data_IF_916759036183
#
_entry.id   IF_916759036183
#
_cell.length_a   1.000
_cell.length_b   1.000
_cell.length_c   1.000
_cell.angle_alpha   90.00
_cell.angle_beta   90.00
_cell.angle_gamma   90.00
#
_symmetry.space_group_name_H-M   'P 1'
#
loop_
_entity.id
_entity.type
_entity.pdbx_description
1 polymer ?
#
# COMPACT_ATOMS: atom_id res chain seq x y z
N UNK A 1 -10.22 22.29 -1.93
CA UNK A 1 -10.23 23.67 -1.99
C UNK A 1 -9.29 24.70 -2.39
N UNK A 2 -7.85 24.67 -2.11
CA UNK A 2 -6.76 24.87 -2.80
C UNK A 2 -6.65 25.56 -4.04
N UNK A 3 -6.43 24.24 -5.02
CA UNK A 3 -6.44 23.73 -6.49
C UNK A 3 -7.18 24.31 -7.20
N UNK A 4 -8.86 23.91 -6.55
CA UNK A 4 -9.95 24.49 -7.48
C UNK A 4 -10.15 25.98 -7.27
N UNK A 5 -9.60 26.18 -6.48
CA UNK A 5 -9.94 28.07 -6.41
C UNK A 5 -8.53 28.86 -6.90
N UNK A 6 -7.45 28.04 -7.50
CA UNK A 6 -6.77 28.63 -8.45
C UNK A 6 -5.45 29.11 -7.82
N UNK A 7 -5.52 29.26 -6.63
CA UNK A 7 -4.30 29.93 -5.85
C UNK A 7 -3.08 29.28 -5.73
N UNK A 8 -2.91 28.39 -5.77
CA UNK A 8 -1.88 27.28 -5.48
C UNK A 8 -0.66 27.36 -6.40
N UNK A 9 0.67 27.96 -6.34
CA UNK A 9 1.68 27.52 -7.17
C UNK A 9 1.60 26.53 -7.90
N UNK A 10 2.47 26.61 -8.56
CA UNK A 10 2.47 25.55 -9.93
C UNK A 10 3.24 23.91 -9.24
N UNK A 11 4.16 24.58 -8.16
CA UNK A 11 4.38 23.04 -7.73
C UNK A 11 3.43 22.40 -6.65
N UNK A 12 3.26 23.48 -5.88
CA UNK A 12 2.15 22.61 -4.88
C UNK A 12 1.30 22.03 -5.51
N UNK A 13 0.57 22.81 -6.42
CA UNK A 13 -0.23 22.36 -7.45
C UNK A 13 -0.02 21.06 -8.14
N UNK A 14 1.17 20.43 -8.65
CA UNK A 14 1.48 19.08 -8.57
C UNK A 14 1.52 18.03 -7.86
N UNK A 15 1.90 18.51 -6.45
CA UNK A 15 1.70 17.44 -5.20
C UNK A 15 0.63 17.17 -5.03
N UNK A 16 -0.39 18.05 -5.11
CA UNK A 16 -2.05 18.02 -5.15
C UNK A 16 -2.90 17.33 -5.98
N UNK A 17 -1.96 17.18 -7.20
CA UNK A 17 -2.27 16.55 -8.55
C UNK A 17 -1.69 14.53 -7.90
N UNK A 18 -0.68 14.53 -8.03
CA UNK A 18 -0.03 13.25 -7.43
C UNK A 18 -1.06 12.49 -6.22
N UNK A 19 -1.72 13.00 -5.18
CA UNK A 19 -2.23 13.18 -4.15
C UNK A 19 -3.42 12.38 -4.89
N UNK A 20 -4.31 13.60 -5.18
CA UNK A 20 -5.92 13.36 -6.03
C UNK A 20 -5.76 11.99 -7.10
N UNK A 21 -5.34 11.86 -7.64
CA UNK A 21 -4.93 11.24 -8.81
C UNK A 21 -4.99 9.47 -8.10
N UNK A 22 -4.31 9.73 -7.16
CA UNK A 22 -3.98 8.33 -6.44
C UNK A 22 -5.52 7.86 -5.58
N UNK A 23 -5.62 8.77 -4.72
CA UNK A 23 -7.08 8.86 -4.14
C UNK A 23 -7.85 8.59 -5.51
N UNK A 24 -7.94 8.95 -6.52
CA UNK A 24 -9.46 8.47 -7.73
C UNK A 24 -8.73 6.81 -7.93
N UNK A 25 -7.36 6.67 -8.09
CA UNK A 25 -7.58 4.89 -7.96
C UNK A 25 -7.90 3.97 -7.11
N UNK A 26 -7.63 4.52 -5.49
CA UNK A 26 -8.46 4.00 -5.02
C UNK A 26 -9.88 3.47 -4.34
N UNK A 27 -10.67 4.86 -4.91
CA UNK A 27 -11.91 4.48 -5.05
C UNK A 27 -12.27 4.10 -6.14
N UNK A 28 -11.74 4.23 -7.08
CA UNK A 28 -12.41 3.23 -8.64
C UNK A 28 -11.74 1.87 -8.09
N UNK A 29 -10.75 1.47 -7.64
CA UNK A 29 -10.56 0.14 -6.65
C UNK A 29 -11.58 -0.15 -6.10
N UNK A 30 -12.01 0.56 -4.84
CA UNK A 30 -13.22 0.45 -3.58
C UNK A 30 -14.40 -0.03 -4.69
N UNK A 31 -14.84 0.85 -5.71
CA UNK A 31 -16.00 0.60 -6.32
C UNK A 31 -16.25 -0.61 -7.25
N UNK A 32 -15.33 -0.91 -7.50
CA UNK A 32 -15.29 -1.89 -8.69
C UNK A 32 -15.35 -3.21 -7.77
N UNK A 33 -14.65 -3.18 -6.42
CA UNK A 33 -14.96 -4.46 -5.57
C UNK A 33 -16.29 -4.75 -4.96
N UNK A 34 -16.92 -3.25 -4.60
CA UNK A 34 -18.86 -3.64 -5.09
C UNK A 34 -19.54 -4.02 -5.82
N UNK A 35 -19.33 -3.40 -7.18
CA UNK A 35 -19.97 -4.00 -8.49
C UNK A 35 -19.44 -5.15 -9.17
N UNK A 36 -20.58 -6.34 -8.93
CA UNK A 36 -19.89 -7.73 -9.17
C UNK A 36 -19.93 -7.70 -10.54
N UNK A 37 -19.28 -8.22 -11.62
CA UNK A 37 -19.12 -8.87 -12.52
C UNK A 37 -19.73 -8.70 -14.23
N UNK A 38 -19.79 -7.55 -13.97
CA UNK A 38 -19.85 -7.14 -15.45
C UNK A 38 -18.24 -7.06 -16.21
N UNK A 39 -17.89 -7.69 -16.65
CA UNK A 39 -16.91 -7.68 -17.46
C UNK A 39 -16.08 -6.79 -18.69
N UNK A 40 -16.92 -5.86 -18.68
CA UNK A 40 -17.06 -4.93 -19.72
C UNK A 40 -16.61 -3.63 -19.26
N UNK A 41 -17.02 -3.36 -17.90
CA UNK A 41 -17.49 -2.20 -16.67
C UNK A 41 -15.91 -2.59 -16.30
N UNK A 42 -15.55 -4.14 -15.58
CA UNK A 42 -14.51 -4.34 -15.34
C UNK A 42 -12.75 -3.98 -15.90
N UNK A 43 -12.80 -3.76 -16.77
CA UNK A 43 -11.67 -3.11 -17.58
C UNK A 43 -11.68 -1.96 -17.71
N UNK A 44 -12.90 -1.36 -17.85
CA UNK A 44 -12.84 0.27 -17.96
C UNK A 44 -12.26 0.95 -16.99
N UNK A 45 -12.86 0.23 -15.44
CA UNK A 45 -12.68 0.68 -14.26
C UNK A 45 -11.04 0.32 -14.33
N UNK A 46 -10.69 -0.87 -14.62
CA UNK A 46 -8.96 -1.23 -14.63
C UNK A 46 -8.14 -0.39 -15.06
N UNK A 47 -8.82 0.18 -16.44
CA UNK A 47 -7.75 1.09 -17.45
C UNK A 47 -7.76 2.09 -16.45
N UNK A 48 -9.03 2.81 -15.62
CA UNK A 48 -9.02 4.05 -15.37
C UNK A 48 -7.96 4.47 -14.15
N UNK A 49 -8.32 2.82 -13.07
CA UNK A 49 -6.80 2.73 -11.63
C UNK A 49 -5.46 3.07 -12.35
N UNK A 50 -5.31 2.38 -13.37
CA UNK A 50 -4.20 2.57 -14.37
C UNK A 50 -3.27 3.89 -14.67
N UNK A 51 -4.40 4.33 -15.50
CA UNK A 51 -4.58 5.51 -15.73
C UNK A 51 -4.08 6.70 -14.60
N UNK A 52 -4.81 6.69 -13.57
CA UNK A 52 -4.79 7.72 -12.45
C UNK A 52 -3.15 7.10 -11.92
N UNK A 53 -2.89 5.96 -11.71
CA UNK A 53 -1.71 6.20 -10.87
C UNK A 53 -0.47 6.11 -11.60
N UNK A 54 -0.58 6.10 -13.31
CA UNK A 54 0.29 6.74 -14.04
C UNK A 54 0.42 8.63 -13.56
N UNK A 55 -0.92 9.05 -13.86
CA UNK A 55 -1.03 10.42 -14.25
C UNK A 55 -0.38 10.60 -12.28
N UNK A 56 -0.75 10.03 -11.56
CA UNK A 56 0.03 10.40 -10.16
C UNK A 56 1.54 10.30 -10.47
N UNK A 57 2.18 9.24 -10.80
CA UNK A 57 3.57 9.03 -11.04
C UNK A 57 3.59 10.17 -11.67
N UNK A 58 3.56 10.58 -12.93
CA UNK A 58 3.93 11.84 -13.56
C UNK A 58 4.00 12.78 -13.05
N UNK A 59 2.90 13.23 -11.90
CA UNK A 59 2.96 14.47 -11.10
C UNK A 59 4.20 14.23 -10.46
N UNK A 60 4.12 13.00 -9.75
CA UNK A 60 5.39 13.11 -8.46
C UNK A 60 6.95 13.07 -9.20
N UNK A 61 7.22 12.69 -10.85
CA UNK A 61 8.25 12.77 -11.52
C UNK A 61 8.21 14.93 -11.98
N UNK A 62 7.55 15.33 -11.93
CA UNK A 62 7.65 16.80 -12.57
C UNK A 62 7.57 17.61 -11.26
N UNK A 63 7.72 17.03 -9.99
CA UNK A 63 7.89 17.71 -8.49
C UNK A 63 9.38 18.00 -8.19
N UNK A 64 10.01 19.25 -8.58
CA UNK A 64 11.00 19.84 -8.09
C UNK A 64 11.46 19.78 -6.93
N UNK A 65 12.55 19.18 -6.48
CA UNK A 65 12.96 18.69 -5.73
C UNK A 65 13.76 19.68 -4.71
N UNK A 66 14.07 20.64 -5.39
CA UNK A 66 14.91 21.67 -4.66
C UNK A 66 13.79 22.71 -4.00
N UNK A 67 12.60 22.58 -4.05
CA UNK A 67 11.74 23.76 -3.60
C UNK A 67 11.70 23.70 -1.79
N UNK A 68 11.26 24.55 -1.11
CA UNK A 68 11.02 24.78 -0.08
C UNK A 68 10.40 23.33 0.68
N UNK A 69 10.87 22.83 1.60
CA UNK A 69 10.19 21.12 2.50
C UNK A 69 8.80 21.79 3.00
N UNK A 70 7.81 21.14 2.46
CA UNK A 70 6.39 21.23 2.90
C UNK A 70 5.39 20.06 3.44
N UNK A 71 4.72 20.27 3.95
CA UNK A 71 3.86 18.59 4.46
C UNK A 71 3.09 17.93 3.20
N UNK A 72 2.75 18.89 2.23
CA UNK A 72 1.71 18.59 1.08
C UNK A 72 3.20 17.58 -0.09
N UNK A 73 4.26 18.48 0.13
CA UNK A 73 5.39 17.73 -0.60
C UNK A 73 5.49 16.28 0.26
N UNK A 74 6.17 15.88 1.44
CA UNK A 74 5.63 14.82 2.03
C UNK A 74 4.84 13.77 1.68
N UNK A 75 3.56 14.27 1.67
CA UNK A 75 2.50 13.61 1.38
C UNK A 75 2.53 13.00 0.12
N UNK A 76 3.16 13.88 -1.30
CA UNK A 76 2.92 13.55 -2.36
C UNK A 76 4.19 12.37 -2.56
N UNK A 77 5.43 12.30 -1.91
CA UNK A 77 6.20 11.82 -1.98
C UNK A 77 6.15 10.52 -1.37
N UNK A 78 4.99 10.21 -0.16
CA UNK A 78 4.97 8.89 0.29
C UNK A 78 3.40 8.17 -0.87
N UNK A 79 2.66 9.09 -1.32
CA UNK A 79 2.06 8.36 -1.96
C UNK A 79 2.99 7.82 -3.27
N UNK A 80 3.82 8.56 -3.97
CA UNK A 80 4.73 7.98 -5.42
C UNK A 80 5.42 6.53 -4.76
N UNK A 81 5.59 6.67 -3.39
CA UNK A 81 6.65 5.57 -2.77
C UNK A 81 5.74 4.12 -2.87
N UNK A 82 4.07 4.64 -2.33
CA UNK A 82 2.97 3.70 -2.51
C UNK A 82 3.08 3.15 -4.40
N UNK A 83 2.71 4.04 -4.83
CA UNK A 83 2.41 4.00 -6.36
C UNK A 83 3.77 3.27 -7.22
N UNK A 84 4.99 3.45 -6.72
CA UNK A 84 5.91 2.46 -7.89
C UNK A 84 6.09 1.26 -6.62
N UNK A 85 5.48 1.34 -5.78
CA UNK A 85 5.49 -0.34 -4.69
C UNK A 85 3.97 -1.08 -5.34
N UNK A 86 2.94 -0.19 -5.84
CA UNK A 86 1.90 -0.64 -6.68
C UNK A 86 2.31 -1.43 -8.11
N UNK A 87 3.65 -0.68 -8.80
CA UNK A 87 3.97 -0.76 -10.23
C UNK A 87 4.90 -1.70 -10.59
N UNK A 88 5.01 -2.52 -9.00
CA UNK A 88 6.77 -2.94 -9.29
C UNK A 88 7.94 -2.48 -9.44
N UNK A 89 7.95 -0.83 -9.07
CA UNK A 89 9.63 -0.64 -9.11
C UNK A 89 9.87 -0.13 -8.06
N UNK A 90 11.35 -1.10 -7.87
CA UNK A 90 11.87 -1.37 -6.41
C UNK A 90 13.10 -0.03 -6.59
N UNK A 91 13.41 0.48 -7.22
CA UNK A 91 14.51 1.53 -7.50
C UNK A 91 13.86 2.43 -7.43
N UNK A 92 12.47 2.75 -8.22
CA UNK A 92 11.84 3.97 -8.00
C UNK A 92 11.18 4.27 -6.15
N UNK A 93 10.74 3.07 -6.00
CA UNK A 93 10.33 3.48 -4.52
C UNK A 93 11.42 3.49 -3.17
N UNK A 94 12.58 3.02 -3.81
CA UNK A 94 13.82 3.46 -2.77
C UNK A 94 13.87 4.80 -3.17
N UNK A 95 14.44 5.32 -4.34
CA UNK A 95 14.75 6.34 -4.08
C UNK A 95 13.80 7.35 -3.48
N UNK A 96 12.66 7.42 -4.27
CA UNK A 96 11.16 8.26 -3.38
C UNK A 96 11.17 8.14 -2.23
N UNK A 97 11.62 6.97 -1.10
CA UNK A 97 11.60 6.91 0.01
C UNK A 97 12.82 7.40 0.67
N UNK A 98 13.78 7.36 0.24
CA UNK A 98 15.11 8.45 0.89
C UNK A 98 14.55 10.05 0.72
N UNK A 99 14.24 10.53 -0.25
CA UNK A 99 13.06 11.65 -0.39
C UNK A 99 12.20 12.43 0.40
N UNK A 100 11.69 11.31 0.55
CA UNK A 100 10.61 11.25 1.53
C UNK A 100 11.37 11.48 3.11
N UNK A 101 12.21 10.84 3.36
CA UNK A 101 13.15 10.80 4.66
C UNK A 101 13.43 11.94 5.17
N UNK A 102 14.08 12.47 4.03
CA UNK A 102 14.93 13.67 3.68
C UNK A 102 13.92 15.03 4.38
N UNK A 103 12.90 14.92 3.74
CA UNK A 103 12.08 15.86 3.28
C UNK A 103 11.40 16.29 4.77
N UNK A 104 11.36 14.93 5.36
CA UNK A 104 10.87 14.92 7.08
C UNK A 104 11.56 15.19 7.73
N UNK A 105 12.75 14.91 7.25
CA UNK A 105 13.97 15.36 8.50
C UNK A 105 14.05 17.00 8.10
N UNK A 106 14.29 18.02 7.02
CA UNK A 106 14.07 19.06 6.79
C UNK A 106 13.14 19.99 7.54
N UNK A 107 11.70 19.08 7.89
CA UNK A 107 10.76 20.19 8.02
C UNK A 107 10.69 19.67 9.87
N UNK A 108 11.58 18.98 10.14
CA UNK A 108 12.08 18.89 11.30
C UNK A 108 11.55 17.56 12.59
N UNK A 109 10.52 16.85 11.80
CA UNK A 109 9.65 15.97 12.02
C UNK A 109 10.06 14.59 12.73
N UNK A 110 11.98 14.47 12.60
CA UNK A 110 12.43 13.51 13.40
C UNK A 110 12.73 14.02 14.84
N UNK A 111 12.24 14.99 15.40
CA UNK A 111 12.55 15.38 16.50
C UNK A 111 11.14 15.32 17.03
N UNK A 112 10.91 15.36 18.48
CA UNK A 112 9.70 15.28 19.26
C UNK A 112 8.65 16.35 18.61
N UNK A 113 7.62 15.92 18.33
CA UNK A 113 6.68 17.23 17.78
C UNK A 113 6.61 17.92 18.90
N UNK A 114 7.16 18.97 19.27
CA UNK A 114 6.40 19.85 20.02
C UNK A 114 5.39 20.44 19.77
N UNK A 115 4.35 19.92 19.39
CA UNK A 115 2.64 20.64 19.47
C UNK A 115 3.18 21.68 18.24
N UNK A 116 3.41 21.65 17.41
CA UNK A 116 3.75 22.51 16.70
C UNK A 116 2.47 23.49 15.52
N UNK A 117 2.16 24.57 16.54
CA UNK A 117 0.97 25.30 16.11
C UNK A 117 -0.50 25.19 15.91
N UNK A 118 -1.25 25.09 16.39
CA UNK A 118 -3.10 24.95 15.99
C UNK A 118 -3.47 24.77 14.85
N UNK A 119 -2.64 25.30 13.77
CA UNK A 119 -2.27 25.56 12.77
C UNK A 119 -2.59 24.44 11.12
N UNK A 120 -1.89 23.48 11.56
CA UNK A 120 -1.16 21.90 11.20
C UNK A 120 -2.12 20.28 11.52
N UNK A 121 -2.74 19.90 11.04
CA UNK A 121 -3.02 18.46 11.47
C UNK A 121 -2.44 17.57 11.64
N UNK A 122 -1.87 17.90 13.00
CA UNK A 122 -1.17 16.83 13.94
C UNK A 122 -1.19 15.34 13.62
N UNK A 123 -2.43 15.19 13.13
CA UNK A 123 -2.78 13.47 12.54
C UNK A 123 -1.97 13.64 11.54
N UNK A 124 -1.91 14.33 10.73
CA UNK A 124 -1.22 13.78 9.20
C UNK A 124 0.49 13.76 8.86
N UNK A 125 1.13 14.82 9.98
CA UNK A 125 2.54 14.85 10.95
C UNK A 125 2.68 13.69 10.83
N UNK A 126 2.07 12.65 12.07
CA UNK A 126 1.92 11.55 12.33
C UNK A 126 1.76 10.62 11.66
N UNK A 127 0.82 10.68 11.08
CA UNK A 127 1.22 9.55 9.81
C UNK A 127 2.02 9.70 8.76
N UNK A 128 2.25 10.90 8.49
CA UNK A 128 3.54 10.69 7.78
C UNK A 128 5.11 10.21 8.54
N UNK A 129 5.12 10.99 9.84
CA UNK A 129 6.44 9.70 10.43
C UNK A 129 6.26 8.55 10.08
N UNK A 130 4.67 8.23 10.43
CA UNK A 130 4.72 6.65 10.43
C UNK A 130 5.49 5.89 9.37
N UNK A 131 4.81 6.39 8.42
CA UNK A 131 4.62 5.74 7.18
C UNK A 131 6.54 5.85 6.59
N UNK A 132 6.80 6.54 6.59
CA UNK A 132 8.18 7.53 6.63
C UNK A 132 9.03 6.28 7.21
N UNK A 133 8.58 5.92 8.12
CA UNK A 133 9.66 5.05 9.31
C UNK A 133 9.30 3.58 8.40
N UNK A 134 7.61 3.37 8.38
CA UNK A 134 7.86 1.80 7.95
C UNK A 134 8.38 1.98 6.58
N UNK A 135 8.15 2.83 5.55
CA UNK A 135 8.43 2.53 3.84
C UNK A 135 10.45 2.50 4.13
N UNK A 136 10.93 3.04 5.04
CA UNK A 136 12.47 3.60 5.48
C UNK A 136 12.89 1.86 5.36
N UNK A 137 12.57 1.48 6.62
CA UNK A 137 12.96 0.25 7.32
C UNK A 137 12.84 -0.95 6.38
N UNK A 138 11.26 -1.23 6.31
CA UNK A 138 11.17 -2.03 4.95
C UNK A 138 12.52 -2.07 3.79
N UNK A 139 12.55 -0.99 3.24
CA UNK A 139 13.64 -0.83 1.74
C UNK A 139 14.88 -0.38 2.26
N UNK A 140 15.10 -0.08 3.11
CA UNK A 140 16.35 -0.60 4.27
C UNK A 140 17.14 -2.28 4.38
N UNK A 141 16.09 -2.89 4.89
CA UNK A 141 16.31 -4.19 5.10
C UNK A 141 16.10 -5.34 4.00
N UNK A 142 15.24 -5.01 2.91
CA UNK A 142 15.19 -5.45 1.84
C UNK A 142 16.54 -5.10 0.79
N UNK A 143 17.16 -4.46 0.78
CA UNK A 143 18.31 -3.73 0.02
C UNK A 143 19.48 -3.71 0.80
N UNK A 144 19.43 -4.58 2.28
CA UNK A 144 20.65 -4.37 3.11
C UNK A 144 21.19 -3.20 2.90
N UNK A 145 20.71 -1.94 2.94
CA UNK A 145 21.47 -0.81 2.84
C UNK A 145 21.28 0.55 4.70
N UNK A 146 22.06 1.38 4.65
CA UNK A 146 21.81 2.24 5.84
C UNK A 146 20.78 3.01 6.02
N UNK A 147 20.79 3.23 7.19
CA UNK A 147 18.81 3.59 7.00
C UNK A 147 18.93 4.87 6.79
N UNK A 148 18.00 5.62 5.58
CA UNK A 148 17.97 6.70 5.30
C UNK A 148 17.52 7.71 6.58
N UNK A 149 16.24 7.28 7.35
CA UNK A 149 15.82 8.41 8.26
C UNK A 149 16.38 7.99 9.37
N UNK A 150 17.10 9.21 10.26
CA UNK A 150 18.07 9.04 11.35
C UNK A 150 17.01 8.26 12.63
N UNK A 151 17.19 7.94 13.34
CA UNK A 151 16.45 6.92 14.80
C UNK A 151 15.37 7.98 15.32
N UNK A 152 14.54 7.84 15.66
CA UNK A 152 12.96 8.52 16.33
C UNK A 152 13.38 8.85 17.70
N UNK A 153 13.08 9.73 18.19
CA UNK A 153 13.06 10.06 19.85
C UNK A 153 12.55 9.14 20.85
N UNK A 154 11.26 8.51 19.97
CA UNK A 154 9.78 8.45 20.67
C UNK A 154 9.98 7.09 19.18
N UNK A 155 9.57 6.03 19.88
CA UNK A 155 8.83 4.95 19.43
C UNK A 155 7.82 5.37 18.31
N UNK A 156 8.20 4.72 16.66
CA UNK A 156 6.96 4.99 15.79
C UNK A 156 5.70 4.86 16.14
N UNK A 157 5.23 3.54 16.88
CA UNK A 157 3.91 3.14 17.29
C UNK A 157 2.92 4.44 17.90
N UNK A 158 4.04 5.50 18.61
CA UNK A 158 3.55 6.03 19.28
C UNK A 158 2.84 7.41 18.63
N UNK A 159 2.92 7.50 17.26
CA UNK A 159 2.22 8.25 16.53
C UNK A 159 1.20 7.99 15.82
N UNK A 160 0.59 6.59 16.23
CA UNK A 160 -0.27 5.76 15.91
C UNK A 160 -1.80 6.62 16.85
N UNK A 161 -2.97 7.38 15.92
CA UNK A 161 -4.31 7.50 16.97
C UNK A 161 -5.14 6.12 17.59
N UNK A 162 -4.68 6.42 19.00
CA UNK A 162 -5.08 4.76 19.40
C UNK A 162 -7.06 4.98 19.09
N UNK A 163 -7.29 4.78 18.41
CA UNK A 163 -8.43 3.70 17.54
C UNK A 163 -8.77 1.89 17.76
N UNK A 164 -9.41 1.79 18.99
CA UNK A 164 -9.78 0.07 19.04
C UNK A 164 -10.88 0.06 17.73
N UNK A 165 -11.77 0.84 17.62
CA UNK A 165 -12.67 0.46 16.63
C UNK A 165 -12.54 0.25 15.55
N UNK A 166 -11.20 0.79 14.84
CA UNK A 166 -10.63 0.82 13.46
C UNK A 166 -9.00 -0.48 13.51
N UNK A 167 -10.12 -1.99 12.79
CA UNK A 167 -9.43 -3.06 12.89
C UNK A 167 -7.80 -2.67 12.15
N UNK A 168 -7.36 -1.53 11.19
CA UNK A 168 -6.33 -1.26 10.36
C UNK A 168 -5.10 -0.44 11.37
N UNK A 169 -5.75 0.43 12.61
CA UNK A 169 -5.08 0.49 13.84
C UNK A 169 -4.01 -0.33 14.67
N UNK A 170 -4.78 -1.72 15.02
CA UNK A 170 -3.58 -2.64 15.12
C UNK A 170 -2.93 -3.23 14.54
N UNK A 171 -3.25 -3.25 12.72
CA UNK A 171 -2.05 -3.65 11.64
C UNK A 171 -1.33 -2.84 11.65
N UNK A 172 -1.71 -1.15 11.56
CA UNK A 172 -0.29 -0.38 11.44
C UNK A 172 0.90 -0.21 12.70
N UNK A 173 -0.15 -0.20 14.03
CA UNK A 173 0.90 -1.07 15.21
C UNK A 173 1.95 -1.86 15.23
N UNK A 174 1.01 -2.85 14.93
CA UNK A 174 2.24 -4.21 14.25
C UNK A 174 3.19 -4.28 13.10
N UNK A 175 2.81 -3.37 12.41
CA UNK A 175 3.43 -3.18 11.42
C UNK A 175 4.93 -2.55 11.91
N UNK A 176 4.59 -1.22 12.46
CA UNK A 176 4.97 -0.59 12.70
C UNK A 176 6.47 -1.73 14.38
N UNK A 177 5.94 -2.54 14.95
CA UNK A 177 6.64 -2.98 15.89
C UNK A 177 7.53 -3.99 14.74
N UNK A 178 7.61 -4.66 13.70
CA UNK A 178 7.90 -5.36 12.77
C UNK A 178 8.98 -4.30 11.82
N UNK A 179 9.03 -3.21 12.02
CA UNK A 179 9.90 -2.13 11.27
C UNK A 179 10.90 -1.88 12.23
N UNK A 180 10.37 -1.97 13.87
CA UNK A 180 11.33 -1.26 15.40
C UNK A 180 12.57 -3.07 15.01
N UNK A 181 12.33 -4.13 14.67
CA UNK A 181 12.52 -5.31 14.82
C UNK A 181 13.67 -5.03 13.37
N UNK A 182 13.31 -4.84 12.59
CA UNK A 182 14.04 -4.58 11.20
C UNK A 182 15.17 -3.30 11.85
N UNK A 183 14.83 -2.45 11.99
CA UNK A 183 15.86 -0.98 12.62
C UNK A 183 16.95 -1.70 13.55
N UNK A 184 16.34 -2.80 14.55
CA UNK A 184 17.51 -3.03 15.43
C UNK A 184 18.64 -4.16 14.93
N UNK A 185 17.90 -4.86 13.78
CA UNK A 185 18.56 -5.82 12.61
C UNK A 185 19.86 -5.22 12.23
N UNK A 186 19.08 -4.26 11.66
CA UNK A 186 19.91 -3.07 10.45
C UNK A 186 21.35 -2.67 11.32
N UNK A 187 20.82 -2.02 12.84
CA UNK A 187 21.68 -1.57 13.66
C UNK A 187 22.97 -2.65 13.33
N UNK A 188 22.39 -3.56 14.24
CA UNK A 188 23.18 -5.25 14.36
C UNK A 188 24.35 -5.14 12.70
N UNK A 189 24.00 -5.08 11.83
CA UNK A 189 24.53 -5.39 10.59
C UNK A 189 25.79 -4.34 10.30
N UNK A 190 25.29 -3.06 10.23
CA UNK A 190 26.48 -2.18 10.19
C UNK A 190 26.61 -1.22 11.32
N UNK A 191 26.69 -1.54 12.57
CA UNK A 191 27.62 -1.56 14.06
C UNK A 191 28.85 -1.69 13.87
N UNK A 192 29.21 -3.12 12.10
CA UNK A 192 30.95 -3.52 12.03
C UNK A 192 31.32 -4.51 13.11
N UNK A 193 33.01 -4.80 12.63
CA UNK A 193 33.12 -5.84 13.70
C UNK A 193 33.36 -5.36 15.25
N UNK A 194 32.71 -4.36 15.59
CA UNK A 194 32.56 -4.45 17.40
C UNK A 194 31.98 -5.33 18.15
N UNK A 195 31.04 -6.45 17.70
CA UNK A 195 30.86 -7.45 18.13
C UNK A 195 31.09 -8.60 18.14
N UNK A 196 31.47 -9.43 19.18
CA UNK A 196 31.71 -10.74 19.10
C UNK A 196 30.51 -11.97 18.63
N UNK A 197 30.56 -12.75 17.67
CA UNK A 197 29.74 -13.74 17.43
C UNK A 197 28.72 -13.75 18.39
N UNK A 198 29.30 -14.09 20.00
CA UNK A 198 28.00 -14.51 21.04
C UNK A 198 27.48 -13.27 21.53
N UNK A 199 28.23 -12.06 21.01
CA UNK A 199 27.03 -10.69 21.48
C UNK A 199 26.29 -10.31 20.72
N UNK A 200 26.80 -10.61 18.60
CA UNK A 200 25.85 -10.88 18.34
C UNK A 200 24.98 -11.82 18.12
N UNK A 201 25.25 -13.28 18.06
CA UNK A 201 23.88 -13.85 18.57
C UNK A 201 23.12 -13.85 19.59
N UNK A 202 23.26 -12.94 20.96
CA UNK A 202 22.26 -12.74 22.15
C UNK A 202 21.44 -11.28 21.58
N UNK A 203 21.91 -10.54 20.75
CA UNK A 203 21.24 -9.57 19.49
C UNK A 203 19.93 -9.96 18.93
N UNK A 204 20.71 -10.70 18.20
CA UNK A 204 19.86 -11.88 17.43
C UNK A 204 18.64 -12.40 18.02
N UNK A 205 18.78 -12.93 19.07
CA UNK A 205 17.45 -13.18 19.99
C UNK A 205 16.96 -12.68 20.47
N UNK A 206 17.53 -11.61 21.08
CA UNK A 206 16.72 -10.16 22.15
C UNK A 206 15.59 -9.92 20.00
N UNK A 207 15.87 -9.73 19.42
CA UNK A 207 15.06 -9.26 18.14
C UNK A 207 14.02 -10.33 18.07
N UNK A 208 14.53 -11.44 17.72
CA UNK A 208 13.40 -12.91 17.58
C UNK A 208 12.64 -12.58 18.77
N UNK A 209 12.78 -12.57 19.91
CA UNK A 209 11.89 -12.97 21.08
C UNK A 209 11.23 -11.23 20.86
N UNK A 210 11.22 -10.20 20.49
CA UNK A 210 10.56 -9.33 20.41
C UNK A 210 9.63 -9.18 19.40
N UNK A 211 9.96 -9.93 18.37
CA UNK A 211 8.95 -10.06 16.50
C UNK A 211 8.02 -11.50 17.51
N UNK A 212 8.72 -12.29 17.93
CA UNK A 212 7.58 -13.54 18.67
C UNK A 212 6.85 -12.70 19.76
N UNK A 213 6.49 -11.65 19.96
CA UNK A 213 5.35 -11.21 20.85
C UNK A 213 4.76 -10.58 19.84
N UNK A 214 5.20 -9.64 18.70
CA UNK A 214 3.86 -9.05 17.94
C UNK A 214 3.39 -10.58 17.29
N UNK A 215 3.68 -11.75 16.83
CA UNK A 215 3.66 -12.84 16.50
C UNK A 215 2.10 -13.69 17.23
N UNK A 216 2.42 -12.95 18.36
CA UNK A 216 1.17 -13.53 19.02
C UNK A 216 -0.43 -12.83 19.35
N UNK A 217 0.43 -11.95 18.89
CA UNK A 217 -0.77 -10.53 18.81
C UNK A 217 -1.71 -11.01 17.37
N UNK A 218 -0.65 -10.83 16.51
CA UNK A 218 -1.51 -11.35 15.01
C UNK A 218 -1.68 -12.91 14.81
N UNK A 219 -1.43 -13.64 15.56
CA UNK A 219 -2.79 -15.10 15.92
C UNK A 219 -3.41 -14.96 16.11
N UNK A 220 -3.90 -13.85 17.35
CA UNK A 220 -4.94 -13.42 18.31
C UNK A 220 -5.88 -13.17 16.71
N UNK A 221 -5.70 -12.05 16.42
CA UNK A 221 -6.30 -11.38 15.63
C UNK A 221 -6.98 -12.34 14.03
N UNK A 222 -6.02 -12.72 14.05
CA UNK A 222 -6.37 -14.09 12.80
C UNK A 222 -7.18 -14.71 13.12
N UNK A 223 -7.05 -15.41 14.29
CA UNK A 223 -8.20 -16.17 15.15
C UNK A 223 -9.80 -15.71 15.32
N UNK A 224 -9.59 -14.32 15.53
CA UNK A 224 -11.06 -13.49 15.44
C UNK A 224 -11.50 -13.48 14.22
N UNK A 225 -11.02 -13.28 12.85
CA UNK A 225 -10.99 -13.19 11.84
C UNK A 225 -12.62 -14.21 11.64
N UNK A 226 -13.87 -13.33 10.95
CA UNK A 226 -14.92 -14.62 10.69
C UNK A 226 -15.50 -14.54 9.27
N UNK A 227 -15.93 -15.58 8.37
CA UNK A 227 -16.10 -14.76 7.43
C UNK A 227 -16.84 -14.12 7.15
N UNK A 228 -17.51 -13.23 7.49
CA UNK A 228 -18.35 -12.17 7.72
C UNK A 228 -17.31 -10.89 7.60
N UNK A 229 -16.05 -11.45 7.74
CA UNK A 229 -15.39 -10.03 7.87
C UNK A 229 -14.90 -9.79 6.19
N UNK A 230 -14.83 -8.21 6.14
CA UNK A 230 -14.39 -7.79 4.90
C UNK A 230 -13.04 -8.57 4.31
N UNK A 231 -12.86 -9.16 3.19
CA UNK A 231 -12.17 -9.36 2.20
C UNK A 231 -10.48 -8.96 2.29
N UNK A 232 -10.72 -7.25 2.00
CA UNK A 232 -9.60 -6.74 2.10
C UNK A 232 -9.21 -6.92 3.51
N UNK A 233 -9.71 -6.69 4.94
CA UNK A 233 -9.28 -6.36 6.49
C UNK A 233 -8.81 -7.56 6.36
N UNK A 234 -9.65 -8.90 5.86
CA UNK A 234 -8.50 -10.45 5.56
C UNK A 234 -7.18 -10.57 5.66
N UNK A 235 -6.76 -10.02 3.81
CA UNK A 235 -6.39 -9.92 3.39
C UNK A 235 -5.17 -9.38 3.87
N UNK A 236 -4.76 -7.91 4.39
CA UNK A 236 -4.18 -7.32 5.35
C UNK A 236 -3.60 -8.19 6.46
N UNK A 237 -3.97 -8.81 7.26
CA UNK A 237 -3.76 -9.30 8.39
C UNK A 237 -3.14 -10.89 7.76
N UNK A 238 -3.19 -10.93 6.61
CA UNK A 238 -2.12 -12.23 5.24
C UNK A 238 -0.80 -11.82 5.26
N UNK A 239 -1.24 -10.59 4.71
CA UNK A 239 0.09 -9.81 4.38
C UNK A 239 0.87 -9.31 5.83
N UNK A 240 0.76 -9.22 6.84
CA UNK A 240 1.05 -8.87 7.85
C UNK A 240 1.92 -10.32 8.50
N UNK A 241 1.19 -11.23 8.61
CA UNK A 241 1.34 -12.90 8.67
C UNK A 241 2.66 -13.15 7.64
N UNK A 242 2.36 -13.05 6.45
CA UNK A 242 3.42 -13.01 5.75
C UNK A 242 4.62 -12.53 5.91
N UNK A 243 4.52 -10.77 5.82
CA UNK A 243 5.45 -9.64 6.53
C UNK A 243 6.50 -10.45 7.41
N UNK A 244 5.96 -10.94 8.55
CA UNK A 244 6.24 -11.51 9.98
C UNK A 244 6.84 -12.53 9.69
N UNK A 245 6.21 -13.25 9.08
CA UNK A 245 7.21 -14.83 8.52
C UNK A 245 8.90 -14.57 7.70
N UNK A 246 8.70 -13.69 6.75
CA UNK A 246 9.75 -13.05 6.08
C UNK A 246 10.54 -12.36 6.77
N UNK A 247 10.23 -11.26 7.34
CA UNK A 247 11.20 -10.79 8.77
C UNK A 247 12.05 -11.45 9.42
N UNK A 248 11.08 -12.86 10.23
CA UNK A 248 11.76 -13.59 11.17
C UNK A 248 12.40 -14.61 10.31
N UNK A 249 12.49 -14.56 9.03
CA UNK A 249 13.56 -15.35 8.74
C UNK A 249 14.50 -15.02 7.81
N UNK A 250 14.66 -13.83 7.51
CA UNK A 250 15.66 -13.02 7.41
C UNK A 250 16.83 -12.69 8.38
N UNK A 251 16.33 -12.20 9.45
CA UNK A 251 17.10 -12.17 10.50
C UNK A 251 17.20 -13.44 11.57
N UNK A 252 16.98 -14.11 11.51
CA UNK A 252 17.53 -15.65 11.62
C UNK A 252 18.46 -16.62 11.29
N UNK A 253 18.39 -15.21 9.32
CA UNK A 253 19.40 -15.82 8.64
C UNK A 253 21.15 -15.38 9.04
N UNK A 254 20.79 -14.20 9.89
CA UNK A 254 21.96 -13.32 10.01
C UNK A 254 22.56 -13.64 11.04
N UNK A 255 22.20 -15.28 11.96
CA UNK A 255 22.85 -15.86 12.99
C UNK A 255 24.17 -16.24 12.11
N UNK A 256 25.84 -16.32 12.73
CA UNK A 256 26.84 -16.50 12.39
C UNK A 256 26.86 -17.96 12.36
N UNK A 257 26.17 -18.74 13.35
CA UNK A 257 26.30 -20.35 13.92
C UNK A 257 25.06 -21.01 13.03
N UNK A 258 24.89 -20.15 11.70
CA UNK A 258 22.97 -21.05 11.22
C UNK A 258 23.58 -21.52 10.12
N UNK A 259 24.63 -22.37 9.71
CA UNK A 259 25.41 -23.45 9.23
C UNK A 259 25.46 -24.66 9.75
N UNK A 260 25.89 -24.06 10.96
CA UNK A 260 26.30 -25.34 12.21
C UNK A 260 25.10 -26.16 13.42
N UNK A 261 24.23 -24.53 13.66
CA UNK A 261 23.27 -24.87 13.87
C UNK A 261 22.11 -25.34 13.60
N UNK A 262 21.50 -26.77 13.75
CA UNK A 262 20.74 -27.74 12.84
C UNK A 262 19.09 -27.22 13.58
N UNK A 263 18.92 -27.13 15.14
CA UNK A 263 17.33 -26.30 15.65
C UNK A 263 17.40 -24.87 14.62
N UNK A 264 18.10 -23.68 14.63
CA UNK A 264 17.96 -22.48 14.07
C UNK A 264 17.83 -22.87 12.22
N UNK A 265 18.71 -23.83 11.71
CA UNK A 265 18.21 -24.35 10.27
C UNK A 265 16.05 -24.88 10.32
N UNK A 266 16.43 -25.66 11.04
CA UNK A 266 15.00 -25.80 11.01
C UNK A 266 14.15 -25.14 11.13
N UNK A 267 14.07 -24.50 12.17
CA UNK A 267 13.63 -22.75 13.03
C UNK A 267 12.99 -22.05 11.24
N UNK A 268 14.29 -21.60 10.62
CA UNK A 268 14.47 -20.77 9.42
C UNK A 268 13.38 -21.21 8.64
N UNK A 269 13.76 -22.85 8.13
CA UNK A 269 12.76 -23.28 6.97
C UNK A 269 11.31 -23.62 7.59
N UNK A 270 11.10 -23.65 8.47
CA UNK A 270 9.57 -23.36 9.06
C UNK A 270 9.05 -22.47 8.89
N UNK A 271 9.45 -20.96 9.46
CA UNK A 271 9.60 -19.71 8.94
C UNK A 271 9.23 -19.25 7.88
N UNK A 272 10.09 -19.87 7.16
CA UNK A 272 10.51 -19.61 5.26
C UNK A 272 8.85 -20.36 4.27
N UNK A 273 8.62 -21.69 5.11
CA UNK A 273 7.33 -22.34 4.55
C UNK A 273 5.95 -21.59 5.15
N UNK A 274 6.05 -20.95 6.36
CA UNK A 274 4.74 -20.04 6.78
C UNK A 274 4.74 -18.61 5.88
N UNK A 275 5.81 -17.73 5.37
CA UNK A 275 5.76 -16.76 4.61
C UNK A 275 5.20 -17.78 3.28
N UNK A 276 5.73 -18.57 2.54
CA UNK A 276 4.78 -19.08 1.51
C UNK A 276 3.12 -19.83 1.51
N UNK A 277 3.07 -20.09 2.92
CA UNK A 277 1.73 -20.17 2.75
C UNK A 277 0.85 -18.90 3.07
N UNK A 278 1.31 -18.21 3.77
CA UNK A 278 0.73 -17.17 3.79
C UNK A 278 0.40 -16.18 2.33
N UNK A 279 1.15 -16.77 1.65
CA UNK A 279 1.53 -16.38 -0.35
C UNK A 279 0.28 -16.41 -0.65
N UNK A 280 -0.03 -18.07 -0.69
CA UNK A 280 -1.07 -18.74 -0.62
C UNK A 280 -2.21 -18.13 -0.03
N UNK A 281 -2.46 -18.39 0.78
CA UNK A 281 -3.63 -17.29 1.75
C UNK A 281 -4.25 -16.41 0.40
N UNK A 282 -2.95 -15.30 0.14
CA UNK A 282 -3.52 -14.06 -0.27
C UNK A 282 -3.82 -14.25 -1.75
N UNK A 283 -2.96 -15.48 -2.38
CA UNK A 283 -3.65 -15.91 -3.58
C UNK A 283 -4.93 -16.35 -3.74
N UNK A 284 -5.01 -17.10 -2.88
CA UNK A 284 -6.33 -17.54 -2.36
C UNK A 284 -7.69 -16.58 -2.00
N UNK A 285 -7.59 -15.73 -1.51
CA UNK A 285 -8.11 -14.63 -1.30
C UNK A 285 -8.65 -13.69 -3.18
N UNK A 286 -7.41 -13.65 -3.55
CA UNK A 286 -7.66 -13.17 -4.76
C UNK A 286 -8.07 -13.97 -6.07
N UNK A 287 -7.95 -14.92 -6.11
CA UNK A 287 -8.35 -16.36 -7.12
C UNK A 287 -9.62 -16.11 -7.51
N UNK A 288 -10.66 -15.20 -7.03
CA UNK A 288 -11.93 -15.40 -8.00
C UNK A 288 -12.07 -14.44 -8.19
N UNK A 289 -11.11 -13.17 -8.54
CA UNK A 289 -10.96 -11.83 -9.54
C UNK A 289 -9.89 -11.89 -10.38
N UNK A 290 -9.54 -12.45 -11.27
CA UNK A 290 -8.66 -12.87 -12.58
C UNK A 290 -8.88 -11.25 -13.31
N UNK A 291 -9.14 -10.30 -13.15
CA UNK A 291 -9.30 -9.54 -13.86
C UNK A 291 -8.66 -8.04 -12.86
N UNK A 292 -8.92 -8.08 -11.77
CA UNK A 292 -8.36 -7.37 -10.83
C UNK A 292 -7.09 -7.09 -10.29
N UNK A 293 -6.42 -8.17 -10.75
CA UNK A 293 -5.44 -8.68 -10.18
C UNK A 293 -3.86 -8.67 -11.15
N UNK A 294 -3.99 -8.01 -12.11
CA UNK A 294 -2.89 -7.43 -12.49
C UNK A 294 -2.73 -6.09 -11.60
N UNK A 295 -2.78 -6.06 -10.78
CA UNK A 295 -2.03 -4.63 -10.22
C UNK A 295 -1.98 -4.95 -8.72
N UNK A 296 -2.07 -6.44 -8.99
CA UNK A 296 -1.68 -7.40 -7.35
C UNK A 296 -0.77 -7.85 -7.31
N UNK A 297 -0.59 -8.90 -8.85
CA UNK A 297 0.24 -10.24 -8.92
C UNK A 297 1.37 -9.90 -9.81
N UNK A 298 1.85 -8.37 -10.22
CA UNK A 298 2.81 -8.18 -10.88
C UNK A 298 4.12 -8.34 -9.66
N UNK A 299 4.03 -8.46 -8.44
CA UNK A 299 4.70 -8.85 -7.58
C UNK A 299 5.26 -10.11 -7.27
N UNK A 300 4.27 -11.29 -7.70
CA UNK A 300 4.48 -12.56 -7.14
C UNK A 300 5.73 -13.47 -7.49
N UNK A 301 6.06 -12.65 -9.04
CA UNK A 301 7.07 -13.48 -10.03
C UNK A 301 8.59 -13.34 -9.47
N UNK A 302 9.02 -12.07 -8.92
CA UNK A 302 10.09 -12.06 -8.53
C UNK A 302 10.58 -11.80 -6.70
N UNK A 303 10.04 -12.59 -5.56
CA UNK A 303 10.99 -12.40 -4.40
C UNK A 303 10.92 -11.18 -3.54
N UNK A 304 10.44 -11.47 -3.13
CA UNK A 304 10.04 -10.60 -1.17
C UNK A 304 8.44 -9.44 -1.10
N UNK A 305 8.46 -9.00 0.02
CA UNK A 305 7.24 -8.77 0.19
C UNK A 305 6.18 -7.50 0.12
N UNK A 306 4.78 -7.43 -0.13
CA UNK A 306 4.45 -6.23 -0.30
C UNK A 306 3.49 -5.44 0.81
N UNK A 307 3.04 -4.35 0.17
CA UNK A 307 2.04 -3.28 1.38
C UNK A 307 0.83 -3.05 0.01
N UNK A 308 0.04 -3.05 0.34
CA UNK A 308 -1.17 -2.52 -0.36
C UNK A 308 -2.66 -2.18 0.54
N UNK A 309 -3.12 -1.19 -0.06
CA UNK A 309 -3.45 -0.11 0.14
C UNK A 309 -4.77 0.30 0.56
N UNK A 310 -6.23 -0.63 0.69
CA UNK A 310 -7.62 -0.27 0.45
C UNK A 310 -8.12 1.04 1.69
N UNK A 311 -7.44 0.53 3.72
CA UNK A 311 -7.94 0.92 4.21
C UNK A 311 -7.14 2.22 4.95
N UNK A 312 -5.67 2.41 4.80
CA UNK A 312 -4.40 2.88 4.57
C UNK A 312 -4.64 4.18 4.43
N UNK A 313 -5.96 4.93 3.75
CA UNK A 313 -6.49 5.99 3.35
C UNK A 313 -8.05 6.38 4.28
N UNK A 314 -8.31 5.49 5.02
CA UNK A 314 -8.84 6.15 6.04
C UNK A 314 -8.77 6.54 7.62
N UNK A 315 -7.20 6.10 7.67
CA UNK A 315 -6.81 6.98 8.98
C UNK A 315 -5.84 7.71 8.22
N UNK A 316 -5.48 8.15 7.28
CA UNK A 316 -5.26 8.70 6.44
C UNK A 316 -5.67 10.23 5.84
N UNK A 317 -7.21 10.05 5.38
CA UNK A 317 -7.51 10.84 4.59
C UNK A 317 -9.07 10.99 5.58
N UNK A 318 -9.64 10.61 6.64
CA UNK A 318 -10.96 11.20 6.90
C UNK A 318 -12.16 11.18 6.19
N UNK A 319 -12.79 9.89 5.78
CA UNK A 319 -13.81 9.93 4.96
C UNK A 319 -14.56 8.73 6.03
N UNK A 320 -15.06 9.51 6.61
CA UNK A 320 -16.78 9.60 7.46
C UNK A 320 -17.73 9.94 6.84
N UNK A 321 -17.87 8.69 6.08
CA UNK A 321 -19.57 8.36 4.91
C UNK A 321 -20.55 7.81 5.95
N UNK A 322 -21.69 7.56 6.42
CA UNK A 322 -22.74 7.03 6.61
C UNK A 322 -22.57 6.23 5.71
N UNK A 323 -22.47 4.55 5.71
CA UNK A 323 -23.17 3.57 5.25
C UNK A 323 -24.68 3.88 4.85
N UNK A 324 -25.21 3.80 3.80
CA UNK A 324 -26.76 3.68 3.59
C UNK A 324 -27.51 2.70 3.57
N UNK A 325 -28.38 2.47 5.19
CA UNK A 325 -28.74 1.56 5.45
C UNK A 325 -29.66 0.73 4.06
N UNK A 326 -29.02 -0.15 3.72
CA UNK A 326 -30.31 -0.99 2.59
C UNK A 326 -31.79 -0.82 3.08
N UNK A 327 -32.42 -0.68 1.89
CA UNK A 327 -33.90 -0.42 1.74
C UNK A 327 -34.56 -1.54 2.54
N UNK A 328 -34.93 -1.51 3.78
CA UNK A 328 -36.13 -2.31 4.59
C UNK A 328 -37.19 -3.07 3.41
N UNK A 329 -37.15 -4.17 2.97
CA UNK A 329 -37.91 -4.80 1.87
C UNK A 329 -38.88 -4.82 3.15
N UNK A 330 -39.74 -4.29 3.45
CA UNK A 330 -41.42 -4.45 3.89
C UNK A 330 -41.89 -4.75 2.72
N UNK A 331 -42.68 -5.81 2.52
CA UNK A 331 -43.77 -7.00 1.75
C UNK A 331 -45.22 -5.97 2.48
N UNK A 332 -45.67 -5.36 1.61
CA UNK A 332 -47.10 -5.02 1.51
C UNK A 332 -47.56 -4.98 -0.03
N UNK A 333 -47.69 -6.36 -0.39
CA UNK A 333 -48.82 -6.08 -1.90
C UNK A 333 -49.79 -5.44 -1.76
N UNK A 334 -50.60 -4.25 -2.93
CA UNK A 334 -51.87 -3.98 -3.33
C UNK A 334 -51.57 -3.31 -4.19
N UNK A 335 -51.46 -3.88 -5.88
CA UNK A 335 -52.29 -3.52 -6.74
C UNK A 335 -52.99 -2.27 -7.20
N UNK A 336 -52.65 -1.71 -8.68
CA UNK A 336 -53.41 -0.96 -8.98
C UNK A 336 -52.21 -0.22 -10.67
N UNK A 337 -53.30 -0.67 -11.77
CA UNK A 337 -52.98 -0.87 -13.18
C UNK A 337 -52.46 1.28 -13.40
N UNK A 338 -51.42 1.46 -14.78
CA UNK A 338 -51.12 2.51 -14.84
C UNK A 338 -51.79 3.64 -15.86
N UNK A 339 -51.32 5.14 -15.99
CA UNK A 339 -51.01 5.16 -17.13
C UNK A 339 -49.50 5.92 -17.55
N UNK A 340 -49.06 5.81 -19.00
CA UNK A 340 -48.58 7.03 -20.08
C UNK A 340 -47.49 7.68 -19.94
N UNK A 341 -46.76 7.34 -20.92
CA UNK A 341 -45.78 8.27 -21.87
C UNK A 341 -45.43 8.11 -23.20
N UNK A 342 -46.21 9.14 -24.12
CA UNK A 342 -46.37 8.83 -25.46
C UNK A 342 -44.77 8.53 -26.39
N UNK A 343 -45.09 7.84 -27.07
CA UNK A 343 -44.08 7.80 -28.15
C UNK A 343 -44.81 8.20 -29.57
N UNK A 344 -43.63 9.16 -30.37
CA UNK A 344 -44.07 9.71 -31.44
C UNK A 344 -42.59 9.34 -32.53
N UNK A 345 -42.19 8.59 -33.35
CA UNK A 345 -41.52 8.30 -34.12
C UNK A 345 -41.43 9.18 -35.41
N UNK A 346 -40.55 9.30 -36.02
CA UNK A 346 -40.92 9.70 -37.86
C UNK A 346 -38.91 10.38 -38.44
N UNK A 347 -38.07 9.66 -39.16
CA UNK A 347 -38.61 8.93 -39.92
C UNK A 347 -37.51 8.27 -40.72
N UNK A 348 -37.00 7.58 -41.25
CA UNK A 348 -36.31 6.41 -42.15
C UNK A 348 -35.69 7.25 -43.11
N UNK A 349 -34.58 7.00 -44.63
CA UNK A 349 -34.15 6.08 -44.83
C UNK A 349 -33.32 6.39 -45.60
N UNK A 350 -32.08 5.13 -46.04
CA UNK A 350 -30.95 4.97 -46.57
C UNK A 350 -30.59 5.74 -48.35
N UNK A 351 -29.23 5.14 -47.94
CA UNK A 351 -28.73 5.23 -49.70
C UNK A 351 -27.18 4.70 -49.35
N UNK A 352 -26.73 2.77 -49.55
CA UNK A 352 -25.89 2.49 -50.83
C UNK A 352 -25.46 3.02 -51.92
N UNK A 353 -24.39 3.03 -52.54
CA UNK A 353 -23.89 1.44 -52.82
C UNK A 353 -22.22 1.25 -53.17
N UNK A 354 -21.75 0.34 -52.94
CA UNK A 354 -20.73 -0.52 -54.13
C UNK A 354 -19.36 0.00 -53.96
N UNK A 355 -18.24 -1.05 -53.38
CA UNK A 355 -17.34 -1.45 -53.71
C UNK A 355 -17.05 -1.57 -55.57
N UNK A 356 -15.43 -1.60 -55.94
CA UNK A 356 -15.15 -3.42 -56.60
C UNK A 356 -13.84 -3.44 -55.99
N UNK A 357 -13.32 -4.51 -55.77
CA UNK A 357 -12.33 -5.08 -55.70
C UNK A 357 -11.29 -5.29 -56.67
N UNK A 358 -9.75 -5.09 -56.47
CA UNK A 358 -8.88 -6.39 -57.13
C UNK A 358 -7.65 -5.74 -56.66
N UNK A 359 -6.95 -7.14 -56.39
CA UNK A 359 -5.42 -7.17 -56.00
C UNK A 359 -4.39 -7.55 -57.05
N UNK A 360 -3.40 -7.91 -56.71
CA UNK A 360 -2.04 -7.85 -56.21
C UNK A 360 -1.08 -7.90 -57.25
N UNK A 361 0.15 -7.60 -57.16
CA UNK A 361 1.51 -7.86 -57.74
C UNK A 361 2.99 -7.38 -56.95
N UNK A 362 3.29 -8.78 -57.01
CA UNK A 362 4.58 -8.51 -56.19
C UNK A 362 5.37 -7.87 -57.33
N UNK A 363 6.85 -7.72 -56.97
CA UNK A 363 7.99 -7.61 -57.94
C UNK A 363 9.29 -7.36 -56.35
N UNK A 364 10.16 -8.14 -56.62
CA UNK A 364 11.45 -8.50 -55.84
C UNK A 364 12.33 -6.93 -56.27
N UNK A 365 13.51 -7.26 -55.67
CA UNK A 365 15.12 -6.51 -55.48
C UNK A 365 15.16 -5.10 -56.13
N UNK A 366 16.04 -4.24 -55.39
CA UNK A 366 17.57 -4.66 -54.87
C UNK A 366 17.72 -4.40 -53.32
#
# INVERSE_FOLDING_TARGET
MALLDGTTDEQTALQYKAIIHFKAAVIFHTYHSFTGDASSLSKSVQDQIMENLHASLAAVDSIKFLNQSSLSLLQALLTGVIVMEVLGDIPGRSALTVSAARTLVALGYHHPVKVISETEDIEWVHACIAWCYLFGKNTSMLLLRPQSLPKLPVPATSNIPSDSSNPMTAFMELSLGIAQAQEAALDLIFAGDQNDHNTWRTEINSILRHIETINSSITSHLASLTDQTDIYVRMHWYILEFTYYSIFTTIIRMDPKMASDHARRKLCLRSARQALEGLCKIDACLSGRRNSTQLYLTWCDKSRPPIYLPEYLKMSIGLSYPIPSPPSLSSSATSSAPPTFMTSAYYNERAMPSYPSSGPTNTSRD
#
